data_IF_021186537715
#
_entry.id   IF_021186537715
#
_cell.length_a   1.000
_cell.length_b   1.000
_cell.length_c   1.000
_cell.angle_alpha   90.00
_cell.angle_beta   90.00
_cell.angle_gamma   90.00
#
_symmetry.space_group_name_H-M   'P 1'
#
loop_
_entity.id
_entity.type
_entity.pdbx_description
1 polymer ?
#
# COMPACT_ATOMS: atom_id res chain seq x y z
N UNK A 1 -4.20 -14.83 -0.40
CA UNK A 1 -5.23 -13.97 0.53
C UNK A 1 -4.14 -12.65 0.16
N UNK A 2 -3.20 -12.14 0.24
CA UNK A 2 -2.84 -11.31 1.35
C UNK A 2 -2.05 -10.62 -0.51
N UNK A 3 -1.62 -11.32 -1.18
CA UNK A 3 -0.90 -11.21 -2.98
C UNK A 3 -2.29 -10.86 -3.86
N UNK A 4 -3.25 -10.84 -3.12
CA UNK A 4 -4.87 -10.58 -4.29
C UNK A 4 -4.38 -9.08 -5.10
N UNK A 5 -4.03 -8.71 -6.21
CA UNK A 5 -4.36 -7.62 -6.58
C UNK A 5 -5.70 -7.02 -7.16
N UNK A 6 -6.66 -7.84 -6.33
CA UNK A 6 -7.76 -7.55 -7.15
C UNK A 6 -9.09 -7.48 -5.56
N UNK A 7 -8.48 -8.06 -4.72
CA UNK A 7 -8.99 -7.72 -3.17
C UNK A 7 -8.10 -7.26 -2.03
N UNK A 8 -8.38 -5.65 -1.89
CA UNK A 8 -7.98 -5.02 -0.68
C UNK A 8 -7.70 -6.38 0.49
N UNK A 9 -6.32 -6.29 0.66
CA UNK A 9 -6.45 -7.53 2.49
C UNK A 9 -5.98 -6.72 3.63
N UNK A 10 -5.82 -5.69 3.48
CA UNK A 10 -5.98 -4.76 5.15
C UNK A 10 -6.96 -5.33 6.36
N UNK A 11 -8.54 -5.05 5.94
CA UNK A 11 -9.03 -5.74 6.50
C UNK A 11 -9.62 -7.11 7.30
N UNK A 12 -8.68 -8.00 6.37
CA UNK A 12 -8.97 -9.35 6.86
C UNK A 12 -7.34 -10.05 7.23
N UNK A 13 -6.40 -9.06 7.12
CA UNK A 13 -5.18 -9.46 7.99
C UNK A 13 -5.48 -10.27 9.15
N UNK A 14 -5.67 -9.08 10.16
CA UNK A 14 -5.77 -9.78 11.50
C UNK A 14 -6.72 -10.73 11.91
N UNK A 15 -8.09 -11.01 11.13
CA UNK A 15 -8.70 -12.06 11.39
C UNK A 15 -8.45 -13.05 10.95
N UNK A 16 -7.78 -13.27 9.29
CA UNK A 16 -7.36 -14.49 8.97
C UNK A 16 -6.11 -15.18 9.87
N UNK A 17 -5.59 -14.50 10.51
CA UNK A 17 -4.27 -14.88 11.65
C UNK A 17 -4.53 -15.05 12.71
N UNK A 18 -6.11 -14.62 13.40
CA UNK A 18 -7.09 -15.04 14.11
C UNK A 18 -7.46 -16.39 13.72
N UNK A 19 -7.95 -16.81 12.42
CA UNK A 19 -8.70 -17.88 12.13
C UNK A 19 -7.79 -19.02 12.13
N UNK A 20 -6.44 -18.67 11.93
CA UNK A 20 -4.83 -19.50 11.31
C UNK A 20 -4.70 -19.95 12.64
N UNK A 21 -4.54 -19.22 13.55
CA UNK A 21 -4.46 -19.73 14.78
C UNK A 21 -5.15 -20.57 15.46
N UNK A 22 -6.56 -20.67 15.70
CA UNK A 22 -7.19 -21.49 15.49
C UNK A 22 -7.39 -22.82 15.10
N UNK A 23 -7.16 -22.94 13.60
CA UNK A 23 -6.64 -24.02 13.10
C UNK A 23 -6.00 -24.79 13.16
N UNK A 24 -4.62 -24.14 13.67
CA UNK A 24 -3.30 -24.92 14.00
C UNK A 24 -3.72 -25.54 15.43
N UNK A 25 -4.09 -24.91 16.55
CA UNK A 25 -4.69 -25.62 17.57
C UNK A 25 -5.64 -26.66 17.35
N UNK A 26 -6.49 -26.85 16.51
CA UNK A 26 -7.54 -27.72 16.07
C UNK A 26 -6.80 -29.16 15.39
N UNK A 27 -5.72 -28.63 14.14
CA UNK A 27 -5.48 -29.31 13.90
C UNK A 27 -3.96 -30.15 14.66
N UNK A 28 -3.90 -29.77 15.41
CA UNK A 28 -2.56 -30.39 16.75
C UNK A 28 -3.63 -30.94 17.82
N UNK A 29 -4.83 -31.15 17.67
CA UNK A 29 -5.62 -32.13 18.33
C UNK A 29 -5.84 -31.23 19.84
N UNK A 30 -5.84 -30.03 20.04
CA UNK A 30 -5.60 -29.20 21.26
C UNK A 30 -4.50 -29.70 22.24
N UNK A 31 -3.40 -29.95 21.71
CA UNK A 31 -2.20 -30.26 22.74
C UNK A 31 -1.12 -29.35 22.98
N UNK A 32 -1.43 -28.49 23.93
CA UNK A 32 -0.70 -27.23 24.21
C UNK A 32 0.64 -27.55 24.17
N UNK A 33 1.24 -28.76 24.10
CA UNK A 33 2.73 -28.79 23.85
C UNK A 33 3.04 -29.03 22.60
N UNK A 34 2.33 -29.49 21.80
CA UNK A 34 2.79 -29.02 20.26
C UNK A 34 2.15 -27.89 19.60
N UNK A 35 1.02 -27.23 19.71
CA UNK A 35 0.80 -25.58 19.01
C UNK A 35 1.71 -24.52 19.88
N UNK A 36 1.69 -24.63 21.29
CA UNK A 36 2.36 -23.29 22.08
C UNK A 36 3.06 -22.42 21.35
N UNK A 37 4.26 -23.88 21.02
CA UNK A 37 5.67 -22.86 20.57
C UNK A 37 5.52 -22.43 19.07
N UNK A 38 4.59 -22.71 18.69
CA UNK A 38 4.05 -22.08 16.94
C UNK A 38 3.29 -20.94 17.13
N UNK A 39 2.21 -20.80 18.28
CA UNK A 39 1.45 -19.90 18.53
C UNK A 39 2.47 -18.62 19.24
N UNK A 40 3.23 -18.86 19.89
CA UNK A 40 4.49 -18.14 20.48
C UNK A 40 4.89 -17.04 19.49
N UNK A 41 5.61 -18.03 18.32
CA UNK A 41 6.14 -17.43 17.21
C UNK A 41 5.24 -16.64 16.36
N UNK A 42 3.98 -17.06 16.33
CA UNK A 42 3.67 -16.00 15.71
C UNK A 42 2.89 -14.55 16.45
N UNK A 43 2.64 -14.84 17.36
CA UNK A 43 2.56 -13.53 18.13
C UNK A 43 3.94 -13.39 18.34
N UNK A 44 4.85 -13.29 18.04
CA UNK A 44 6.09 -12.40 18.97
C UNK A 44 6.51 -12.11 17.28
N UNK A 45 6.48 -12.42 15.87
CA UNK A 45 6.29 -12.18 14.89
C UNK A 45 5.02 -11.10 14.12
N UNK A 46 3.94 -11.06 15.23
CA UNK A 46 3.61 -10.42 15.10
C UNK A 46 2.97 -9.23 15.54
N UNK A 47 4.13 -8.75 16.87
CA UNK A 47 4.05 -7.50 17.74
C UNK A 47 4.43 -6.63 17.10
N UNK A 48 4.01 -5.48 16.87
CA UNK A 48 4.06 -4.40 16.82
C UNK A 48 4.42 -4.07 14.68
N UNK A 49 3.70 -5.12 14.40
CA UNK A 49 3.72 -5.41 12.92
C UNK A 49 1.86 -5.65 12.49
N UNK A 50 2.15 -6.35 12.87
CA UNK A 50 0.54 -7.27 11.78
C UNK A 50 -0.70 -6.48 13.22
N UNK A 51 -0.30 -6.07 14.28
CA UNK A 51 -1.28 -5.95 15.06
C UNK A 51 -1.56 -4.74 15.75
N UNK A 52 -1.06 -3.94 14.48
CA UNK A 52 -0.68 -2.23 14.80
C UNK A 52 -2.26 -1.70 14.88
N UNK A 53 -2.60 -0.63 15.14
CA UNK A 53 -3.85 0.33 15.29
C UNK A 53 -4.51 0.21 14.31
N UNK A 54 -3.82 0.66 12.70
CA UNK A 54 -4.66 0.53 11.37
C UNK A 54 -5.04 -0.92 11.23
N UNK A 55 -4.62 -2.10 11.59
CA UNK A 55 -4.68 -3.82 11.54
C UNK A 55 -6.08 -4.07 12.12
N UNK A 56 -5.99 -3.54 13.57
CA UNK A 56 -7.10 -3.65 14.41
C UNK A 56 -8.11 -3.22 13.96
N UNK A 57 -7.97 -1.74 13.78
CA UNK A 57 -8.83 -0.81 14.00
C UNK A 57 -9.87 -1.46 11.75
N UNK A 58 -8.74 -2.12 11.27
CA UNK A 58 -9.55 -2.60 9.65
C UNK A 58 -10.38 -3.46 10.22
N UNK A 59 -9.97 -4.33 11.32
CA UNK A 59 -10.21 -5.72 11.67
C UNK A 59 -12.24 -5.34 12.23
N UNK A 60 -12.12 -4.00 13.21
CA UNK A 60 -13.26 -3.83 13.49
C UNK A 60 -13.93 -3.44 12.55
N UNK A 61 -13.43 -2.53 11.81
CA UNK A 61 -14.43 -1.84 10.52
C UNK A 61 -14.98 -2.95 9.65
N UNK A 62 -14.30 -4.03 9.68
CA UNK A 62 -14.54 -4.92 7.91
C UNK A 62 -16.13 -5.68 8.81
N UNK A 63 -17.25 -5.63 8.02
CA UNK A 63 -18.55 -5.76 8.52
C UNK A 63 -18.48 -7.83 8.27
N UNK A 64 -17.69 -8.26 7.72
CA UNK A 64 -17.56 -9.71 7.60
C UNK A 64 -17.36 -9.90 8.98
N UNK A 65 -16.23 -9.79 9.94
CA UNK A 65 -16.08 -10.18 11.19
C UNK A 65 -16.54 -9.35 12.42
N UNK A 66 -16.95 -8.40 11.85
CA UNK A 66 -17.62 -7.21 13.35
C UNK A 66 -19.31 -7.71 13.25
N UNK A 67 -20.10 -8.36 11.96
CA UNK A 67 -21.18 -8.79 12.15
C UNK A 67 -21.54 -10.93 12.64
N UNK A 68 -20.47 -11.02 12.01
CA UNK A 68 -20.52 -12.85 12.76
C UNK A 68 -19.50 -13.04 13.95
N UNK A 69 -18.86 -12.21 14.29
CA UNK A 69 -18.42 -12.11 15.85
C UNK A 69 -18.74 -11.13 16.68
N UNK A 70 -19.75 -11.51 17.53
CA UNK A 70 -20.40 -10.16 18.38
C UNK A 70 -19.92 -9.83 19.79
N UNK A 71 -18.70 -10.72 20.43
CA UNK A 71 -17.90 -10.35 20.95
C UNK A 71 -16.84 -9.35 20.50
N UNK A 72 -16.66 -9.49 19.37
CA UNK A 72 -15.57 -8.35 19.17
C UNK A 72 -15.68 -7.11 19.20
N UNK A 73 -16.94 -6.42 19.18
CA UNK A 73 -17.03 -4.73 19.45
C UNK A 73 -16.93 -4.52 21.00
N UNK A 74 -16.72 -5.73 22.17
CA UNK A 74 -16.14 -5.68 23.61
C UNK A 74 -15.00 -5.90 23.71
N UNK A 75 -14.17 -6.29 22.88
CA UNK A 75 -12.65 -6.64 23.20
C UNK A 75 -11.59 -4.85 22.95
N UNK A 76 -11.63 -5.17 24.54
CA UNK A 76 -10.60 -3.86 24.58
C UNK A 76 -9.43 -3.86 24.26
N UNK A 77 -8.58 -4.31 23.49
CA UNK A 77 -7.30 -4.12 22.94
C UNK A 77 -7.71 -3.46 21.17
N UNK A 78 -8.65 -4.01 20.89
CA UNK A 78 -9.62 -3.56 19.25
C UNK A 78 -9.77 -2.30 20.05
N UNK A 79 -10.35 -2.04 20.54
CA UNK A 79 -11.23 -0.99 20.56
C UNK A 79 -10.06 0.47 21.73
N UNK A 80 -8.92 0.04 22.23
CA UNK A 80 -8.20 0.88 22.32
C UNK A 80 -7.34 1.46 21.38
N UNK A 81 -7.03 0.52 20.46
CA UNK A 81 -6.17 0.39 19.00
C UNK A 81 -7.76 1.53 17.99
N UNK A 82 -8.40 1.41 18.29
CA UNK A 82 -9.08 2.03 17.36
C UNK A 82 -10.04 3.44 17.47
N UNK A 83 -9.63 3.93 19.22
CA UNK A 83 -9.15 5.11 19.88
C UNK A 83 -8.13 5.66 19.05
N UNK A 84 -6.91 5.49 19.52
CA UNK A 84 -5.55 5.68 19.52
C UNK A 84 -5.24 5.85 17.63
N UNK A 85 -6.37 4.69 17.13
CA UNK A 85 -6.22 5.53 15.50
C UNK A 85 -7.01 6.62 14.91
N UNK A 86 -7.73 6.80 15.99
CA UNK A 86 -8.57 8.20 15.36
C UNK A 86 -8.06 9.15 16.04
N UNK A 87 -7.00 9.13 16.69
CA UNK A 87 -5.92 10.16 18.13
C UNK A 87 -5.17 10.35 17.13
N UNK A 88 -4.07 9.56 16.14
CA UNK A 88 -3.91 9.61 15.02
C UNK A 88 -3.75 10.25 13.88
N UNK A 89 -5.50 9.67 13.22
CA UNK A 89 -6.01 10.21 12.08
C UNK A 89 -6.63 11.93 12.53
N UNK A 90 -6.82 12.33 13.26
CA UNK A 90 -7.38 13.30 13.56
C UNK A 90 -6.60 14.59 14.13
N UNK A 91 -5.49 14.54 14.40
CA UNK A 91 -4.51 15.54 14.34
C UNK A 91 -4.77 16.80 14.68
N UNK A 92 -5.62 17.52 15.45
CA UNK A 92 -5.68 19.00 15.36
C UNK A 92 -7.62 18.84 14.74
N UNK A 93 -7.79 18.09 14.73
CA UNK A 93 -9.62 18.47 14.00
C UNK A 93 -10.50 17.49 15.67
N UNK A 94 -10.30 17.93 16.55
CA UNK A 94 -10.98 17.16 17.66
C UNK A 94 -13.19 17.16 17.58
N UNK A 95 -13.33 18.33 16.57
CA UNK A 95 -14.77 18.33 15.73
C UNK A 95 -15.20 16.79 15.08
N UNK A 96 -14.46 16.68 14.54
CA UNK A 96 -14.80 15.25 13.63
C UNK A 96 -14.39 14.42 14.21
N UNK A 97 -13.71 13.84 15.19
CA UNK A 97 -13.49 13.06 15.87
C UNK A 97 -14.70 12.76 16.30
N UNK A 98 -14.50 13.87 17.33
CA UNK A 98 -16.14 13.67 18.58
C UNK A 98 -17.05 13.17 17.75
N UNK A 99 -17.17 13.74 16.48
CA UNK A 99 -18.72 13.12 15.59
C UNK A 99 -18.37 11.80 15.24
N UNK A 100 -16.96 11.10 14.99
CA UNK A 100 -16.55 9.78 14.82
C UNK A 100 -16.77 9.05 15.67
N UNK A 101 -16.14 9.19 17.22
CA UNK A 101 -16.04 8.56 18.30
C UNK A 101 -17.24 8.41 18.90
N UNK A 102 -18.20 9.24 18.56
CA UNK A 102 -19.29 9.51 19.73
C UNK A 102 -20.60 9.38 18.62
N UNK A 103 -20.68 9.38 17.87
CA UNK A 103 -22.17 9.41 16.77
C UNK A 103 -21.90 7.79 15.88
N UNK A 104 -20.75 8.39 15.33
CA UNK A 104 -20.89 7.37 13.74
C UNK A 104 -20.53 5.87 14.55
N UNK A 105 -19.42 5.39 15.04
CA UNK A 105 -18.68 4.12 15.34
C UNK A 105 -20.24 3.72 16.81
N UNK A 106 -20.75 4.75 17.31
CA UNK A 106 -21.84 3.57 18.28
C UNK A 106 -22.61 3.11 16.91
N UNK A 107 -23.25 3.86 16.18
CA UNK A 107 -24.23 3.42 15.06
C UNK A 107 -24.06 2.24 14.13
N UNK A 108 -22.43 2.03 13.93
CA UNK A 108 -22.30 1.51 12.97
C UNK A 108 -22.28 0.01 14.20
N UNK A 109 -21.88 -0.15 15.20
CA UNK A 109 -21.70 -1.10 16.18
C UNK A 109 -22.87 -1.69 16.78
N UNK A 110 -23.73 -0.72 16.65
CA UNK A 110 -25.76 -1.64 17.46
C UNK A 110 -26.12 -1.68 16.15
N UNK A 111 -25.98 -1.68 15.00
CA UNK A 111 -26.23 -1.89 13.63
C UNK A 111 -27.08 -0.75 13.26
N UNK A 112 -27.12 0.00 13.69
CA UNK A 112 -28.37 1.11 13.81
C UNK A 112 -28.45 1.41 12.20
N UNK A 113 -30.27 1.92 11.73
CA UNK A 113 -29.94 2.35 10.55
C UNK A 113 -30.61 1.51 9.21
N UNK A 114 -30.00 1.63 8.42
CA UNK A 114 -29.30 0.38 7.35
C UNK A 114 -28.12 -0.72 7.58
N UNK A 115 -27.53 -0.29 8.55
CA UNK A 115 -26.54 -1.68 9.50
C UNK A 115 -27.44 -2.69 9.73
N UNK A 116 -28.23 -2.12 10.33
CA UNK A 116 -29.05 -3.41 10.79
C UNK A 116 -29.87 -3.93 9.68
N UNK A 117 -30.16 -3.61 8.49
CA UNK A 117 -31.19 -3.89 7.53
C UNK A 117 -30.80 -5.80 7.08
N UNK A 118 -31.59 -6.42 6.59
CA UNK A 118 -31.84 -8.09 6.62
C UNK A 118 -30.52 -7.81 5.05
N UNK A 119 -30.70 -6.90 4.41
CA UNK A 119 -29.54 -6.98 3.04
C UNK A 119 -28.40 -7.13 3.85
N UNK A 120 -28.02 -5.55 4.57
CA UNK A 120 -26.54 -5.27 5.66
C UNK A 120 -26.10 -6.84 5.82
N UNK A 121 -26.82 -7.30 6.76
CA UNK A 121 -26.76 -8.81 7.40
C UNK A 121 -26.34 -9.89 6.56
N UNK A 122 -27.30 -9.96 5.63
CA UNK A 122 -27.11 -11.36 4.61
C UNK A 122 -25.70 -11.10 3.65
N UNK A 123 -25.71 -9.50 3.24
CA UNK A 123 -24.31 -9.54 2.32
C UNK A 123 -23.05 -9.74 2.74
N UNK A 124 -22.80 -9.16 4.32
CA UNK A 124 -21.71 -9.36 5.27
C UNK A 124 -21.37 -10.99 5.83
N UNK A 125 -22.32 -11.76 5.56
CA UNK A 125 -22.37 -13.18 6.38
C UNK A 125 -21.63 -13.91 5.81
N UNK A 126 -20.99 -13.63 4.67
CA UNK A 126 -19.92 -14.82 3.82
C UNK A 126 -18.97 -13.88 3.37
N UNK A 127 -17.71 -14.20 3.51
CA UNK A 127 -16.38 -13.72 2.80
C UNK A 127 -15.80 -14.52 1.46
N UNK A 128 -17.38 -14.29 0.24
CA UNK A 128 -17.24 -14.89 -0.73
C UNK A 128 -16.17 -13.62 -1.77
N UNK A 129 -16.03 -14.59 -3.00
CA UNK A 129 -15.35 -13.68 -4.43
C UNK A 129 -15.97 -12.15 -4.45
N UNK A 130 -17.61 -12.38 -3.98
CA UNK A 130 -18.06 -10.75 -4.95
C UNK A 130 -17.85 -9.79 -3.02
N UNK A 131 -17.90 -10.80 -2.23
CA UNK A 131 -18.02 -9.42 -0.84
C UNK A 131 -16.97 -8.86 -0.79
N UNK A 132 -17.21 -7.18 -0.89
CA UNK A 132 -15.67 -6.37 -1.21
C UNK A 132 -16.52 -5.55 0.38
N UNK A 133 -15.41 -5.20 1.49
CA UNK A 133 -16.16 -4.66 2.48
C UNK A 133 -15.94 -3.10 2.41
N UNK A 134 -15.30 -2.52 1.75
CA UNK A 134 -15.37 -1.32 0.88
C UNK A 134 -16.81 -0.85 0.15
N UNK A 135 -16.94 -1.45 -0.58
CA UNK A 135 -18.12 -1.37 -1.43
C UNK A 135 -19.03 -1.58 -0.45
N UNK A 136 -19.69 -2.31 0.78
CA UNK A 136 -20.56 -2.84 1.56
C UNK A 136 -20.61 -1.27 1.91
N UNK A 137 -19.39 -0.73 2.62
CA UNK A 137 -19.69 0.68 3.58
C UNK A 137 -20.18 1.65 2.11
N UNK A 138 -20.15 1.65 1.64
CA UNK A 138 -20.85 2.31 0.26
C UNK A 138 -22.28 2.59 0.21
N UNK A 139 -22.39 1.33 0.46
CA UNK A 139 -24.15 1.13 0.40
C UNK A 139 -25.02 1.07 1.36
N UNK A 140 -24.16 0.86 2.55
CA UNK A 140 -25.00 0.93 3.77
C UNK A 140 -24.56 1.73 4.60
N UNK A 141 -23.11 2.53 4.50
CA UNK A 141 -22.78 3.32 5.61
C UNK A 141 -23.14 5.17 5.62
N UNK A 142 -24.27 5.12 4.16
CA UNK A 142 -25.07 6.68 4.27
C UNK A 142 -25.33 6.69 5.48
N UNK A 143 -25.85 6.84 6.35
CA UNK A 143 -26.06 7.59 7.97
C UNK A 143 -24.70 8.17 8.90
N UNK A 144 -23.49 7.85 8.91
CA UNK A 144 -22.26 7.60 9.33
C UNK A 144 -21.09 7.96 8.28
N UNK A 145 -21.23 9.55 7.67
CA UNK A 145 -20.46 9.92 6.57
C UNK A 145 -19.26 9.70 6.62
N UNK A 146 -18.66 10.09 8.03
CA UNK A 146 -17.19 10.51 8.30
C UNK A 146 -16.90 9.28 8.72
N UNK A 147 -17.12 8.36 9.45
CA UNK A 147 -17.18 7.04 9.58
C UNK A 147 -16.84 6.12 7.77
N UNK A 148 -17.83 6.21 6.93
CA UNK A 148 -17.93 5.78 6.18
C UNK A 148 -16.51 5.65 4.87
N UNK A 149 -15.86 7.32 5.01
CA UNK A 149 -14.79 7.66 4.22
C UNK A 149 -13.72 6.93 5.19
N UNK A 150 -13.69 6.72 5.50
CA UNK A 150 -12.63 6.52 6.86
C UNK A 150 -12.47 4.71 6.04
N UNK A 151 -13.77 4.41 6.47
CA UNK A 151 -13.85 2.78 6.41
C UNK A 151 -13.31 2.13 5.12
N UNK A 152 -14.06 3.27 4.03
CA UNK A 152 -13.61 2.58 2.70
C UNK A 152 -12.20 3.04 2.29
N UNK A 153 -11.47 3.74 2.96
CA UNK A 153 -10.27 4.05 2.56
C UNK A 153 -9.28 3.33 3.00
N UNK A 154 -9.28 2.75 4.18
CA UNK A 154 -8.59 1.44 5.37
C UNK A 154 -8.97 0.17 4.62
N UNK A 155 -10.45 0.07 4.66
CA UNK A 155 -10.25 -1.47 3.84
C UNK A 155 -10.00 -1.40 2.74
N UNK A 156 -9.97 -0.50 1.85
CA UNK A 156 -9.09 -0.12 0.48
C UNK A 156 -7.37 -0.55 -0.13
N UNK A 157 -6.82 -0.29 1.30
CA UNK A 157 -5.59 -0.74 1.18
C UNK A 157 -5.09 -2.29 1.20
N UNK A 158 -4.20 -1.83 0.34
CA UNK A 158 -3.38 -3.00 0.17
C UNK A 158 -2.20 -3.65 1.28
N UNK A 159 -2.42 -4.74 1.86
CA UNK A 159 -1.09 -5.10 3.29
C UNK A 159 -0.30 -5.88 2.73
N UNK A 160 0.00 -5.78 1.21
CA UNK A 160 1.50 -6.89 0.36
C UNK A 160 2.18 -5.42 -0.32
N UNK A 161 3.74 -5.61 -0.05
CA UNK A 161 4.31 -5.19 -1.24
C UNK A 161 4.65 -6.34 -2.45
N UNK A 162 4.39 -7.27 -2.25
CA UNK A 162 4.56 -8.01 -3.47
C UNK A 162 3.94 -7.51 -4.88
N UNK A 163 3.06 -7.21 -5.53
CA UNK A 163 2.31 -5.96 -6.01
C UNK A 163 3.54 -5.07 -6.64
N UNK A 164 4.06 -4.01 -5.88
CA UNK A 164 5.06 -3.52 -6.25
C UNK A 164 6.83 -4.40 -6.45
N UNK A 165 6.99 -5.12 -5.82
CA UNK A 165 7.93 -5.97 -6.20
C UNK A 165 7.85 -6.69 -7.22
N UNK A 166 6.94 -6.82 -7.98
CA UNK A 166 7.02 -7.83 -9.43
C UNK A 166 7.07 -6.27 -10.88
N UNK A 167 6.18 -5.07 -10.12
CA UNK A 167 6.62 -4.40 -10.97
C UNK A 167 8.05 -3.58 -11.08
N UNK A 168 8.20 -3.72 -9.66
CA UNK A 168 10.53 -3.77 -9.24
C UNK A 168 11.24 -4.67 -10.15
N UNK A 169 10.82 -5.84 -10.32
CA UNK A 169 11.54 -6.95 -10.73
C UNK A 169 11.50 -7.10 -12.39
N UNK A 170 10.52 -6.22 -12.84
CA UNK A 170 10.44 -6.44 -14.56
C UNK A 170 11.55 -5.38 -15.04
N UNK A 171 11.30 -3.93 -13.98
CA UNK A 171 12.16 -2.97 -14.29
C UNK A 171 13.76 -2.89 -14.04
N UNK A 172 14.51 -4.28 -13.17
CA UNK A 172 15.62 -4.85 -12.75
C UNK A 172 16.27 -4.68 -14.14
N UNK A 173 15.65 -5.11 -15.39
CA UNK A 173 16.69 -5.12 -16.38
C UNK A 173 16.99 -3.79 -17.49
N UNK A 174 16.21 -2.36 -16.68
CA UNK A 174 16.47 -1.34 -17.31
C UNK A 174 17.23 -0.88 -16.72
N UNK A 175 17.85 -0.96 -15.29
CA UNK A 175 18.74 -0.55 -14.44
C UNK A 175 19.58 -1.65 -14.28
N UNK A 176 20.53 -2.27 -14.90
CA UNK A 176 21.49 -2.72 -14.57
C UNK A 176 23.12 -2.34 -14.31
N UNK A 177 24.05 -2.80 -13.21
CA UNK A 177 25.50 -2.33 -13.49
C UNK A 177 26.01 -2.13 -14.24
N UNK A 178 25.62 -2.45 -15.66
CA UNK A 178 26.30 -2.41 -17.27
C UNK A 178 25.38 -1.42 -18.20
N UNK A 179 24.02 -1.00 -17.92
CA UNK A 179 23.21 -0.35 -18.61
C UNK A 179 22.81 0.66 -17.57
N UNK A 180 23.43 1.88 -17.44
CA UNK A 180 22.71 2.89 -16.34
C UNK A 180 22.77 4.04 -16.88
N UNK A 181 21.69 4.10 -18.39
CA UNK A 181 21.77 5.07 -19.08
C UNK A 181 20.45 5.95 -18.53
N UNK A 182 19.42 5.36 -17.96
CA UNK A 182 18.07 6.87 -17.18
C UNK A 182 18.81 7.34 -16.32
N UNK A 183 18.09 8.48 -16.29
CA UNK A 183 17.73 9.81 -15.12
C UNK A 183 16.61 8.91 -14.17
N UNK A 184 17.16 9.26 -12.80
CA UNK A 184 16.08 8.35 -11.89
C UNK A 184 14.93 8.96 -12.01
N UNK A 185 14.31 10.79 -12.72
CA UNK A 185 13.05 11.10 -12.68
C UNK A 185 12.43 10.30 -14.04
N UNK A 186 12.98 9.74 -14.96
CA UNK A 186 12.50 9.16 -16.67
C UNK A 186 12.33 7.92 -15.90
N UNK A 187 13.26 7.16 -15.18
CA UNK A 187 13.02 5.83 -14.46
C UNK A 187 11.58 5.88 -13.68
N UNK A 188 11.28 6.59 -12.83
CA UNK A 188 10.01 6.71 -11.75
C UNK A 188 8.60 7.32 -13.17
N UNK A 189 8.98 8.18 -13.87
CA UNK A 189 8.00 7.64 -14.80
C UNK A 189 7.31 6.90 -15.65
N UNK A 190 8.38 6.21 -16.45
CA UNK A 190 8.40 5.31 -16.90
C UNK A 190 7.52 3.91 -15.98
N UNK A 191 8.17 3.78 -14.84
CA UNK A 191 7.29 2.60 -13.87
C UNK A 191 6.27 3.11 -13.40
N UNK A 192 5.79 4.63 -13.11
CA UNK A 192 4.34 5.17 -13.10
C UNK A 192 3.24 4.74 -13.96
N UNK A 193 3.90 5.45 -15.85
CA UNK A 193 3.07 4.78 -16.77
C UNK A 193 3.07 3.49 -16.75
N UNK A 194 3.59 2.40 -16.82
CA UNK A 194 3.58 1.51 -16.90
C UNK A 194 2.58 0.29 -15.94
N UNK A 195 2.97 0.70 -14.72
CA UNK A 195 2.10 0.64 -13.63
C UNK A 195 0.62 0.77 -13.93
N UNK A 196 0.75 1.73 -14.22
CA UNK A 196 -0.92 2.36 -14.41
C UNK A 196 -1.60 1.81 -15.54
N UNK A 197 -0.90 1.79 -16.89
CA UNK A 197 -1.40 1.11 -17.78
C UNK A 197 -1.94 -0.23 -17.53
N UNK A 198 -0.53 -1.23 -17.04
CA UNK A 198 -1.16 -2.34 -16.36
C UNK A 198 -2.53 -2.58 -15.67
N UNK A 199 -2.16 -1.60 -14.83
CA UNK A 199 -3.82 -1.56 -13.99
C UNK A 199 -5.18 -1.16 -14.26
N UNK A 200 -4.86 -0.36 -15.50
CA UNK A 200 -6.14 0.09 -16.31
C UNK A 200 -6.77 -1.02 -17.36
N UNK A 201 -5.58 -1.91 -17.99
CA UNK A 201 -5.96 -3.02 -18.37
C UNK A 201 -6.50 -4.68 -17.91
N UNK A 202 -6.20 -4.29 -16.21
CA UNK A 202 -6.41 -5.41 -15.34
C UNK A 202 -7.71 -5.25 -15.34
N UNK A 203 -8.05 -3.81 -14.59
CA UNK A 203 -9.36 -3.37 -14.33
C UNK A 203 -10.15 -3.35 -15.96
N UNK A 204 -10.20 -3.41 -16.77
CA UNK A 204 -11.05 -3.61 -17.95
C UNK A 204 -11.23 -4.70 -18.68
N UNK A 205 -9.89 -5.85 -18.23
CA UNK A 205 -10.21 -7.05 -18.17
C UNK A 205 -11.60 -7.70 -17.29
N UNK A 206 -11.11 -7.37 -16.14
CA UNK A 206 -12.55 -7.13 -14.87
C UNK A 206 -13.61 -7.04 -15.11
N UNK A 207 -13.61 -5.81 -15.50
CA UNK A 207 -14.69 -5.34 -15.95
C UNK A 207 -15.99 -6.36 -17.14
N UNK A 208 -14.78 -6.75 -17.55
CA UNK A 208 -15.44 -8.14 -18.96
C UNK A 208 -15.25 -9.33 -18.63
N UNK A 209 -15.07 -9.85 -17.45
CA UNK A 209 -14.86 -11.00 -16.89
C UNK A 209 -15.18 -11.26 -15.36
N UNK A 210 -16.32 -12.15 -15.56
CA UNK A 210 -16.61 -12.27 -14.23
C UNK A 210 -15.99 -13.75 -13.68
N UNK A 211 -14.69 -13.77 -13.84
CA UNK A 211 -13.37 -14.45 -13.38
C UNK A 211 -12.22 -14.08 -13.64
N UNK A 212 -11.02 -13.66 -13.22
CA UNK A 212 -9.53 -13.52 -13.66
C UNK A 212 -8.87 -14.49 -13.82
N UNK A 213 -8.15 -15.17 -14.98
CA UNK A 213 -6.92 -16.00 -14.56
C UNK A 213 -6.34 -15.49 -14.55
N UNK A 214 -4.98 -16.45 -13.82
CA UNK A 214 -3.75 -16.07 -13.54
C UNK A 214 -3.04 -15.95 -14.39
N UNK A 215 -2.48 -14.94 -15.40
CA UNK A 215 -1.76 -14.53 -16.67
C UNK A 215 -0.41 -14.13 -15.91
N UNK A 216 0.75 -14.79 -15.43
CA UNK A 216 1.85 -14.22 -15.30
C UNK A 216 2.61 -14.16 -16.46
N UNK A 217 2.41 -13.71 -17.28
CA UNK A 217 2.81 -13.39 -18.86
C UNK A 217 3.18 -11.89 -19.81
N UNK A 218 2.38 -11.04 -19.04
CA UNK A 218 2.09 -9.61 -19.75
C UNK A 218 3.72 -8.79 -19.56
N UNK A 219 4.43 -8.78 -18.63
CA UNK A 219 5.95 -8.22 -18.69
C UNK A 219 6.71 -8.38 -20.00
N UNK A 220 6.78 -9.20 -20.45
CA UNK A 220 7.64 -9.53 -22.30
C UNK A 220 7.57 -8.66 -22.96
N UNK A 221 6.52 -8.16 -22.83
CA UNK A 221 6.36 -7.16 -24.53
C UNK A 221 7.25 -6.05 -23.52
N UNK A 222 7.20 -5.50 -22.19
CA UNK A 222 8.01 -4.31 -21.91
C UNK A 222 9.34 -4.43 -22.03
N UNK A 223 9.99 -5.83 -22.28
CA UNK A 223 11.69 -6.18 -22.76
C UNK A 223 12.09 -6.01 -23.90
N UNK A 224 10.90 -6.56 -25.11
CA UNK A 224 11.15 -6.56 -26.27
C UNK A 224 11.24 -5.34 -27.53
N UNK A 225 10.54 -4.19 -26.43
CA UNK A 225 10.73 -3.01 -26.93
C UNK A 225 11.95 -1.94 -26.64
N UNK A 226 12.19 -2.71 -25.45
CA UNK A 226 13.95 -1.90 -24.94
C UNK A 226 15.20 -2.70 -25.40
N UNK A 227 15.14 -3.59 -25.62
CA UNK A 227 16.30 -4.59 -26.49
C UNK A 227 16.09 -4.68 -28.12
N UNK A 228 16.49 -3.49 -27.97
CA UNK A 228 16.87 -2.96 -29.75
C UNK A 228 18.62 -4.15 -29.88
N UNK A 229 17.68 -5.37 -30.68
CA UNK A 229 19.41 -6.02 -30.72
C UNK A 229 20.56 -5.52 -31.40
N UNK A 230 21.47 -5.04 -30.51
CA UNK A 230 22.61 -4.83 -31.59
C UNK A 230 24.09 -5.33 -32.04
N UNK A 231 23.39 -6.82 -31.85
CA UNK A 231 24.09 -7.95 -32.13
C UNK A 231 23.18 -8.39 -33.80
N UNK A 232 23.88 -7.53 -35.01
CA UNK A 232 23.98 -8.01 -36.77
C UNK A 232 25.68 -7.93 -36.87
N UNK A 233 26.57 -8.67 -35.92
CA UNK A 233 27.77 -9.11 -36.58
C UNK A 233 27.65 -10.04 -37.48
N UNK A 234 27.74 -9.59 -38.76
CA UNK A 234 27.68 -10.94 -39.92
C UNK A 234 28.57 -10.51 -40.60
N UNK A 235 30.06 -10.74 -40.23
CA UNK A 235 31.09 -10.30 -41.50
C UNK A 235 31.02 -10.42 -43.35
N UNK A 236 31.21 -10.09 -43.96
CA UNK A 236 31.53 -10.09 -44.82
C UNK A 236 31.28 -11.16 -46.07
N UNK A 237 31.03 -10.43 -47.12
CA UNK A 237 31.14 -11.01 -48.66
C UNK A 237 30.79 -9.79 -49.32
N UNK A 238 31.48 -9.22 -50.47
CA UNK A 238 31.20 -8.26 -51.62
C UNK A 238 31.10 -9.33 -52.71
N UNK A 239 30.55 -9.39 -54.16
CA UNK A 239 31.38 -8.06 -54.74
C UNK A 239 29.94 -7.69 -56.01
N UNK A 240 30.23 -6.00 -55.98
CA UNK A 240 29.83 -5.36 -57.59
C UNK A 240 28.55 -5.01 -57.98
N UNK A 241 28.22 -3.04 -57.79
CA UNK A 241 27.89 -2.63 -59.06
C UNK A 241 26.36 -2.22 -58.89
N UNK A 242 26.39 -0.99 -58.84
CA UNK A 242 25.98 0.31 -60.21
C UNK A 242 25.72 1.44 -58.57
N UNK A 243 26.66 2.03 -58.67
CA UNK A 243 26.85 3.81 -58.88
C UNK A 243 24.88 4.59 -58.86
N UNK A 244 24.35 5.63 -58.05
CA UNK A 244 25.73 7.17 -58.48
C UNK A 244 25.18 7.85 -56.90
N UNK A 245 26.18 8.57 -57.19
CA UNK A 245 26.41 10.17 -56.05
C UNK A 245 25.27 10.41 -55.53
N UNK A 246 25.57 11.10 -54.37
CA UNK A 246 25.80 12.68 -53.89
C UNK A 246 26.50 13.35 -52.68
N UNK A 247 27.62 13.61 -52.51
CA UNK A 247 28.59 14.00 -51.43
C UNK A 247 27.71 15.38 -50.74
N UNK A 248 27.57 15.78 -48.84
CA UNK A 248 28.26 17.02 -48.84
C UNK A 248 28.13 16.50 -47.29
N UNK A 249 29.52 16.10 -46.48
CA UNK A 249 30.28 16.41 -45.97
C UNK A 249 29.74 17.94 -44.85
N UNK A 250 30.39 17.19 -43.35
CA UNK A 250 30.88 18.30 -42.57
C UNK A 250 31.25 17.52 -41.19
N UNK A 251 32.91 17.30 -41.01
CA UNK A 251 33.57 16.79 -40.16
C UNK A 251 33.19 17.41 -38.88
N UNK A 252 33.23 16.29 -37.94
CA UNK A 252 34.12 16.90 -36.61
C UNK A 252 34.58 16.06 -35.86
N UNK A 253 35.93 15.51 -35.38
CA UNK A 253 36.55 14.83 -34.88
C UNK A 253 36.36 14.35 -33.64
N UNK A 254 37.21 13.78 -32.91
CA UNK A 254 36.92 12.08 -31.92
C UNK A 254 37.12 13.01 -30.29
N UNK A 255 36.48 12.73 -29.26
CA UNK A 255 36.46 13.19 -28.24
C UNK A 255 37.23 12.11 -26.96
N UNK A 256 38.20 11.99 -26.42
CA UNK A 256 39.12 11.03 -25.48
C UNK A 256 38.49 10.69 -24.91
N UNK A 257 38.75 9.90 -24.10
CA UNK A 257 38.29 8.60 -23.40
C UNK A 257 38.79 9.22 -21.63
N UNK A 258 37.65 9.47 -20.60
CA UNK A 258 37.70 9.94 -19.13
C UNK A 258 38.42 8.24 -18.21
N UNK A 259 39.42 8.60 -18.09
CA UNK A 259 39.85 7.35 -16.85
C UNK A 259 38.90 7.02 -16.28
N UNK A 260 38.70 5.80 -15.79
CA UNK A 260 38.64 5.01 -14.53
C UNK A 260 39.19 5.85 -13.64
N UNK A 261 38.15 6.21 -12.36
CA UNK A 261 38.24 6.28 -11.21
C UNK A 261 37.70 4.88 -10.46
N UNK A 262 38.73 4.72 -9.90
CA UNK A 262 38.87 3.52 -8.96
C UNK A 262 39.06 4.54 -8.03
N UNK A 263 38.20 3.88 -6.72
CA UNK A 263 37.92 4.85 -5.03
C UNK A 263 36.53 5.07 -4.25
N UNK A 264 36.31 4.97 -3.45
CA UNK A 264 36.18 3.83 -2.14
C UNK A 264 34.84 3.28 -1.97
N UNK A 265 34.75 2.29 -1.46
CA UNK A 265 34.40 1.66 -0.54
C UNK A 265 34.31 2.13 1.00
N UNK A 266 33.87 3.30 1.17
CA UNK A 266 33.79 4.01 2.76
C UNK A 266 32.92 5.31 2.49
N UNK A 267 32.01 5.26 2.94
CA UNK A 267 31.56 6.39 3.91
C UNK A 267 30.00 6.14 3.52
N UNK A 268 29.43 4.95 3.75
CA UNK A 268 27.75 5.40 4.44
C UNK A 268 28.24 5.84 6.18
N UNK A 269 28.51 6.55 6.40
CA UNK A 269 27.89 6.93 7.80
C UNK A 269 26.30 7.53 7.78
N UNK A 270 25.78 6.15 8.57
CA UNK A 270 25.05 6.72 9.15
C UNK A 270 24.46 7.51 9.44
N UNK A 271 23.93 8.84 9.74
CA UNK A 271 24.05 9.99 10.64
C UNK A 271 22.54 9.55 11.48
N UNK A 272 22.94 9.12 12.37
CA UNK A 272 22.20 9.29 13.56
C UNK A 272 21.17 10.30 14.12
N UNK A 273 19.61 9.97 14.33
CA UNK A 273 18.81 11.23 14.58
C UNK A 273 18.77 11.79 15.51
N UNK A 274 19.99 13.01 15.73
CA UNK A 274 19.91 14.07 16.68
C UNK A 274 19.57 15.50 16.40
N UNK A 275 18.60 16.04 16.96
CA UNK A 275 17.91 16.91 17.28
C UNK A 275 18.95 18.63 15.97
N UNK A 276 17.56 18.78 15.30
CA UNK A 276 17.75 20.30 14.61
C UNK A 276 16.25 21.17 15.59
N UNK A 277 16.95 21.89 16.71
CA UNK A 277 15.59 22.93 17.03
C UNK A 277 16.05 24.04 16.66
N UNK A 278 15.43 24.73 15.24
CA UNK A 278 15.34 25.97 15.14
C UNK A 278 14.65 26.76 15.80
N UNK A 279 14.76 27.33 16.55
CA UNK A 279 13.91 28.77 17.14
C UNK A 279 14.01 29.73 16.47
N UNK A 280 13.00 29.94 15.83
CA UNK A 280 12.24 31.23 15.10
C UNK A 280 11.74 32.07 16.23
N UNK A 281 12.79 33.34 16.31
CA UNK A 281 12.49 34.06 16.70
C UNK A 281 11.49 35.46 16.57
N UNK A 282 10.13 34.90 16.86
CA UNK A 282 9.25 35.86 15.92
C UNK A 282 9.23 37.46 17.19
N UNK A 283 9.45 38.89 16.70
CA UNK A 283 9.48 40.07 16.76
C UNK A 283 8.43 39.76 17.35
N UNK A 284 7.97 40.60 18.20
CA UNK A 284 6.79 40.80 19.51
C UNK A 284 6.52 42.60 18.87
N UNK A 285 6.31 42.79 17.58
CA UNK A 285 5.41 44.27 17.80
C UNK A 285 4.45 44.41 19.09
N UNK A 286 4.86 45.51 19.36
CA UNK A 286 4.44 45.97 21.54
C UNK A 286 3.29 46.40 21.36
N UNK A 287 2.29 46.08 21.72
CA UNK A 287 1.11 46.87 22.62
C UNK A 287 0.99 46.31 23.90
N UNK A 288 1.55 47.21 24.67
CA UNK A 288 1.43 47.24 26.15
C UNK A 288 -0.02 47.85 26.75
N UNK A 289 -0.47 46.14 27.41
CA UNK A 289 -1.25 46.85 28.67
C UNK A 289 -2.24 47.01 29.25
N UNK A 290 -3.39 46.93 29.55
CA UNK A 290 -4.40 47.35 30.77
C UNK A 290 -4.86 46.37 31.70
N UNK A 291 -4.46 45.30 32.32
CA UNK A 291 -4.85 44.47 33.94
C UNK A 291 -5.62 45.42 34.53
N UNK A 292 -6.71 45.61 34.47
CA UNK A 292 -7.47 45.68 35.80
C UNK A 292 -7.97 44.72 37.14
N UNK A 293 -7.37 43.68 37.50
CA UNK A 293 -8.23 42.88 38.50
C UNK A 293 -8.17 43.99 39.77
N UNK A 294 -9.67 43.95 40.48
CA UNK A 294 -10.30 44.60 41.10
C UNK A 294 -11.85 43.89 41.98
N UNK A 295 -10.74 43.33 43.38
CA UNK A 295 -12.17 42.85 44.16
C UNK A 295 -13.31 43.72 44.64
N UNK A 296 -14.20 42.95 44.54
CA UNK A 296 -15.47 43.10 45.57
C UNK A 296 -17.04 43.02 45.26
#
# INVERSE_FOLDING_TARGET
MVDADWKPSMGFVYGEIKVAKEEIIKSLGGNEKHYKPIIDIINTKMKGRLDSTLHLTSYLLNPYYHYNDAQLQFDPDVMDAVLDFFDTLFLGDLEIQRKVVTIDLPKYKKKVDRFGSDLAIKHCKVNDADFDPASWWGLFGGTTPHLTKIAMRILSLTSSSSGCERNWSTFEGVHTKKRNRLETSKLNNLVYVQFNANLMEKNKKRKDRNIEVLLSNHSLFAQEWIVDCDDCDVDEVDPKTVDETLETDVSQAPRESPKTRELFDEDFESESEDQVLEEDEYESDGVQIMEVCGED
#
